data_IF_047613438901
#
_entry.id   IF_047613438901
#
_cell.length_a   1.000
_cell.length_b   1.000
_cell.length_c   1.000
_cell.angle_alpha   90.00
_cell.angle_beta   90.00
_cell.angle_gamma   90.00
#
_symmetry.space_group_name_H-M   'P 1'
#
loop_
_entity.id
_entity.type
_entity.pdbx_description
1 polymer ?
#
# COMPACT_ATOMS: atom_id res chain seq x y z
N UNK A 1 -37.83 50.04 45.68
CA UNK A 1 -36.58 49.76 45.47
C UNK A 1 -36.31 48.90 44.23
N UNK A 2 -36.31 48.77 42.99
CA UNK A 2 -35.84 47.86 42.33
C UNK A 2 -34.94 47.15 42.09
N UNK A 3 -34.70 45.72 40.88
CA UNK A 3 -34.06 45.26 40.62
C UNK A 3 -33.31 43.94 41.24
N UNK A 4 -33.74 42.61 41.40
CA UNK A 4 -33.17 41.39 41.23
C UNK A 4 -32.86 40.79 39.67
N UNK A 5 -32.20 41.49 38.39
CA UNK A 5 -32.85 40.61 37.48
C UNK A 5 -31.71 39.24 38.07
N UNK A 6 -31.99 38.33 37.35
CA UNK A 6 -31.49 36.81 37.16
C UNK A 6 -30.87 36.75 36.16
N UNK A 7 -29.34 37.03 36.20
CA UNK A 7 -28.34 36.63 35.30
C UNK A 7 -28.56 35.65 34.66
N UNK A 8 -28.35 35.43 33.31
CA UNK A 8 -28.24 34.12 32.58
C UNK A 8 -27.75 33.51 33.36
N UNK A 9 -27.99 31.79 33.90
CA UNK A 9 -26.87 31.08 33.72
C UNK A 9 -26.16 30.93 32.97
N UNK A 10 -24.30 31.50 33.31
CA UNK A 10 -23.34 31.26 32.44
C UNK A 10 -22.88 29.81 31.98
N UNK A 11 -23.04 28.83 30.65
CA UNK A 11 -23.42 27.83 30.34
C UNK A 11 -21.58 27.67 30.18
N UNK A 12 -21.48 27.27 31.73
CA UNK A 12 -20.18 26.27 31.91
C UNK A 12 -19.65 25.21 30.62
N UNK A 13 -18.87 25.14 29.57
CA UNK A 13 -18.19 24.57 28.61
C UNK A 13 -18.01 23.36 29.66
N UNK A 14 -18.63 22.25 29.39
CA UNK A 14 -18.33 20.50 29.93
C UNK A 14 -16.83 20.11 29.84
N UNK A 15 -16.63 19.79 31.45
CA UNK A 15 -15.48 19.72 31.61
C UNK A 15 -14.87 18.82 30.77
N UNK A 16 -15.58 17.80 30.15
CA UNK A 16 -15.29 16.61 29.11
C UNK A 16 -14.54 17.98 27.59
N UNK A 17 -15.15 18.70 27.19
CA UNK A 17 -14.85 19.85 26.32
C UNK A 17 -13.44 20.61 26.71
N UNK A 18 -13.20 20.33 27.94
CA UNK A 18 -11.81 20.99 28.25
C UNK A 18 -10.90 20.35 28.58
N UNK A 19 -11.18 19.39 28.65
CA UNK A 19 -9.95 17.85 28.46
C UNK A 19 -9.80 17.64 27.35
N UNK A 20 -10.84 17.73 26.30
CA UNK A 20 -10.56 17.51 24.97
C UNK A 20 -9.79 18.42 24.14
N UNK A 21 -10.15 19.40 25.25
CA UNK A 21 -9.45 20.74 24.00
C UNK A 21 -7.78 20.08 24.29
N UNK A 22 -7.16 19.90 25.80
CA UNK A 22 -5.90 19.54 25.86
C UNK A 22 -5.54 18.34 25.08
N UNK A 23 -6.68 17.31 25.15
CA UNK A 23 -6.36 16.47 24.52
C UNK A 23 -5.73 16.46 22.52
N UNK A 24 -7.08 17.42 22.46
CA UNK A 24 -6.55 18.28 20.97
C UNK A 24 -5.20 18.48 21.03
N UNK A 25 -4.31 19.19 21.67
CA UNK A 25 -3.12 19.75 22.05
C UNK A 25 -1.69 18.55 21.64
N UNK A 26 -2.53 17.82 22.58
CA UNK A 26 -1.30 16.69 22.56
C UNK A 26 -1.01 15.89 21.17
N UNK A 27 -2.02 15.94 20.37
CA UNK A 27 -2.56 15.43 18.65
C UNK A 27 -1.22 16.11 17.49
N UNK A 28 -0.41 17.33 18.80
CA UNK A 28 -0.11 17.91 18.01
C UNK A 28 2.12 16.84 17.73
N UNK A 29 2.16 16.17 19.12
CA UNK A 29 3.69 15.72 19.09
C UNK A 29 3.80 14.20 18.68
N UNK A 30 3.44 13.96 18.29
CA UNK A 30 3.12 12.40 18.02
C UNK A 30 4.13 11.30 17.10
N UNK A 31 4.73 11.37 16.77
CA UNK A 31 5.91 10.84 16.39
C UNK A 31 5.91 8.90 15.50
N UNK A 32 4.37 8.16 15.94
CA UNK A 32 4.12 7.22 15.60
C UNK A 32 2.49 6.32 15.86
N UNK A 33 2.17 6.11 14.52
CA UNK A 33 0.54 5.91 13.90
C UNK A 33 -0.06 5.83 15.18
N UNK A 34 0.77 4.50 16.18
CA UNK A 34 -0.11 3.46 16.95
C UNK A 34 -0.57 4.54 18.09
N UNK A 35 0.22 5.47 18.83
CA UNK A 35 0.09 6.30 19.64
C UNK A 35 -0.92 7.80 19.56
N UNK A 36 -1.21 8.35 17.99
CA UNK A 36 -2.14 8.66 17.91
C UNK A 36 -3.42 7.87 17.78
N UNK A 37 -3.40 6.35 17.43
CA UNK A 37 -4.69 6.01 17.87
C UNK A 37 -5.23 5.47 19.36
N UNK A 38 -3.90 5.51 19.82
CA UNK A 38 -4.05 5.46 21.43
C UNK A 38 -5.31 6.66 22.15
N UNK A 39 -4.67 8.08 21.67
CA UNK A 39 -5.17 9.28 21.95
C UNK A 39 -6.63 9.28 21.24
N UNK A 40 -7.11 9.07 20.05
CA UNK A 40 -8.65 9.15 19.62
C UNK A 40 -9.37 8.08 20.45
N UNK A 41 -8.56 7.16 20.90
CA UNK A 41 -9.05 5.84 21.81
C UNK A 41 -9.87 6.74 23.03
N UNK A 42 -8.58 7.30 23.77
CA UNK A 42 -8.66 8.72 24.41
C UNK A 42 -9.69 9.40 24.85
N UNK A 43 -9.99 10.18 23.39
CA UNK A 43 -10.75 11.53 23.28
C UNK A 43 -12.03 11.17 23.56
N UNK A 44 -12.81 9.83 22.69
CA UNK A 44 -14.15 9.25 22.92
C UNK A 44 -14.26 8.69 23.65
N UNK A 45 -13.06 7.96 24.48
CA UNK A 45 -13.60 7.43 26.28
C UNK A 45 -13.86 8.78 27.12
N UNK A 46 -13.38 9.89 26.65
CA UNK A 46 -13.94 11.25 27.71
C UNK A 46 -14.85 11.80 27.25
N UNK A 47 -15.06 11.84 25.56
CA UNK A 47 -16.16 12.57 25.09
C UNK A 47 -17.81 11.49 25.52
N UNK A 48 -17.96 10.40 25.59
CA UNK A 48 -18.58 9.70 26.31
C UNK A 48 -20.03 9.87 25.15
N UNK A 49 -21.17 9.43 25.44
CA UNK A 49 -22.46 9.61 24.81
C UNK A 49 -23.41 11.18 25.33
N UNK A 50 -22.04 12.02 26.20
CA UNK A 50 -22.81 14.06 25.97
C UNK A 50 -23.29 14.18 24.80
N UNK A 51 -24.43 14.95 24.74
CA UNK A 51 -25.39 15.34 23.43
C UNK A 51 -24.55 16.47 22.97
N UNK A 52 -23.53 16.95 23.81
CA UNK A 52 -22.95 18.16 23.05
C UNK A 52 -20.90 18.13 22.71
N UNK A 53 -21.06 16.64 23.09
CA UNK A 53 -19.05 15.92 22.74
C UNK A 53 -19.67 15.38 20.72
N UNK A 54 -20.43 14.97 20.46
CA UNK A 54 -20.63 14.88 19.18
C UNK A 54 -19.85 15.71 18.23
N UNK A 55 -21.09 16.76 18.42
CA UNK A 55 -20.88 18.29 17.73
C UNK A 55 -19.37 19.07 17.85
N UNK A 56 -18.87 18.80 18.95
CA UNK A 56 -17.17 18.98 19.20
C UNK A 56 -16.35 18.10 18.02
N UNK A 57 -16.57 16.74 18.39
CA UNK A 57 -15.60 15.50 17.51
C UNK A 57 -15.57 15.89 16.08
N UNK A 58 -16.86 15.90 15.67
CA UNK A 58 -17.12 16.42 13.91
C UNK A 58 -16.46 17.32 14.00
N UNK A 59 -16.57 18.89 14.57
CA UNK A 59 -15.47 19.60 14.18
C UNK A 59 -13.85 19.70 14.24
N UNK A 60 -13.49 18.97 14.78
CA UNK A 60 -12.63 18.45 14.98
C UNK A 60 -11.98 17.47 13.96
N UNK A 61 -12.52 16.93 13.03
CA UNK A 61 -12.43 16.74 11.79
C UNK A 61 -12.55 16.92 10.82
N UNK A 62 -13.27 18.51 10.87
CA UNK A 62 -13.78 19.77 9.98
C UNK A 62 -12.17 20.59 10.00
N UNK A 63 -11.70 20.46 10.88
CA UNK A 63 -10.99 21.51 10.92
C UNK A 63 -9.06 20.85 10.41
N UNK A 64 -9.83 21.05 9.30
CA UNK A 64 -8.48 20.60 8.02
C UNK A 64 -7.37 20.81 8.13
N UNK A 65 -6.73 21.72 9.30
CA UNK A 65 -5.43 22.01 9.44
C UNK A 65 -4.68 21.12 10.19
N UNK A 66 -4.84 20.10 11.08
CA UNK A 66 -3.94 19.61 11.91
C UNK A 66 -3.67 18.04 12.29
N UNK A 67 -5.14 17.43 12.19
CA UNK A 67 -5.29 16.58 12.32
C UNK A 67 -4.68 14.82 11.01
N UNK A 68 -5.28 15.95 9.63
CA UNK A 68 -5.00 14.62 8.66
C UNK A 68 -3.48 15.27 7.89
N UNK A 69 -2.98 16.30 8.20
CA UNK A 69 -1.85 16.96 7.02
C UNK A 69 -0.16 15.85 8.32
N UNK A 70 -0.81 15.56 9.58
CA UNK A 70 0.63 14.87 9.80
C UNK A 70 0.73 13.65 9.47
N UNK A 71 0.11 13.09 9.30
CA UNK A 71 0.62 11.73 8.68
C UNK A 71 0.47 10.98 7.28
N UNK A 72 0.60 12.37 6.17
CA UNK A 72 0.82 12.15 5.02
C UNK A 72 2.14 11.64 4.43
N UNK A 73 3.04 11.64 5.45
CA UNK A 73 4.27 11.38 5.11
C UNK A 73 4.39 9.52 5.23
N UNK A 74 3.57 8.92 5.50
CA UNK A 74 3.61 7.45 5.85
C UNK A 74 2.78 6.42 5.25
N UNK A 75 1.59 7.02 4.15
CA UNK A 75 1.04 6.22 3.28
C UNK A 75 1.02 6.13 1.78
N UNK A 76 1.88 6.14 1.82
CA UNK A 76 2.13 5.98 -0.19
C UNK A 76 2.28 4.35 -1.06
N UNK A 77 1.48 3.30 -0.27
CA UNK A 77 1.32 2.19 -0.89
C UNK A 77 0.19 1.89 -0.99
N UNK A 78 -0.96 1.90 -0.64
CA UNK A 78 -2.73 1.86 -0.53
C UNK A 78 -3.60 2.55 -1.08
N UNK A 79 -3.18 3.67 -0.71
CA UNK A 79 -4.28 4.92 -1.10
C UNK A 79 -4.97 4.84 -0.18
N UNK A 80 -4.91 3.97 1.02
CA UNK A 80 -5.95 4.14 2.27
C UNK A 80 -6.04 5.80 2.82
N UNK A 81 -7.39 6.28 3.19
CA UNK A 81 -7.34 7.21 3.44
C UNK A 81 -7.83 7.10 4.96
N UNK A 82 -7.57 6.48 6.03
CA UNK A 82 -7.82 6.40 7.30
C UNK A 82 -8.27 7.89 8.19
N UNK A 83 -9.00 8.01 8.15
CA UNK A 83 -9.06 9.24 9.25
C UNK A 83 -9.74 8.40 10.52
N UNK A 84 -9.14 7.79 11.71
CA UNK A 84 -9.00 7.10 12.81
C UNK A 84 -10.45 7.76 13.38
N UNK A 85 -10.36 9.41 13.82
CA UNK A 85 -11.18 9.99 14.34
C UNK A 85 -12.56 9.84 14.20
N UNK A 86 -12.66 9.86 12.55
CA UNK A 86 -14.15 9.83 11.90
C UNK A 86 -14.92 8.52 11.81
N UNK A 87 -13.41 7.48 11.80
CA UNK A 87 -13.91 5.97 11.83
C UNK A 87 -14.55 5.76 13.23
N UNK A 88 -14.12 6.12 14.13
CA UNK A 88 -14.44 6.06 15.75
C UNK A 88 -15.88 6.45 16.35
N UNK A 89 -15.81 8.20 15.64
CA UNK A 89 -17.04 8.43 15.70
C UNK A 89 -17.99 7.76 15.16
N UNK A 90 -18.07 7.19 14.20
CA UNK A 90 -19.54 6.06 13.47
C UNK A 90 -19.47 4.93 14.12
N UNK A 91 -18.04 4.20 14.72
CA UNK A 91 -18.62 3.10 15.68
C UNK A 91 -19.26 3.79 16.96
N UNK A 92 -18.91 4.37 17.50
CA UNK A 92 -19.16 5.25 18.86
C UNK A 92 -21.06 5.35 18.75
N UNK A 93 -20.78 6.28 18.02
CA UNK A 93 -22.60 7.22 17.64
C UNK A 93 -23.37 6.43 16.43
N UNK A 94 -22.87 5.33 16.50
CA UNK A 94 -23.73 4.67 15.62
C UNK A 94 -25.43 4.63 15.18
N UNK A 95 -25.29 4.48 16.29
CA UNK A 95 -27.22 4.56 16.59
C UNK A 95 -27.78 6.08 16.14
N UNK A 96 -26.75 7.03 16.92
CA UNK A 96 -27.28 8.38 16.22
C UNK A 96 -27.75 8.48 15.13
N UNK A 97 -28.98 8.85 14.41
CA UNK A 97 -29.18 8.90 13.02
C UNK A 97 -28.52 10.14 12.47
N UNK A 98 -28.15 11.37 13.73
CA UNK A 98 -27.52 12.59 13.13
C UNK A 98 -25.93 12.26 12.09
N UNK A 99 -25.43 10.74 13.20
CA UNK A 99 -24.10 11.02 12.38
C UNK A 99 -24.16 9.84 11.09
N UNK A 100 -24.45 9.16 10.32
CA UNK A 100 -24.79 8.79 9.33
C UNK A 100 -25.46 10.01 8.50
N UNK A 101 -26.18 11.08 8.71
CA UNK A 101 -26.63 11.98 7.93
C UNK A 101 -25.39 13.26 7.74
N UNK A 102 -24.64 13.15 8.80
CA UNK A 102 -23.24 13.92 8.70
C UNK A 102 -22.28 13.39 7.69
N UNK A 103 -21.44 12.06 7.94
CA UNK A 103 -20.97 11.29 6.89
C UNK A 103 -21.25 11.19 5.87
N UNK A 104 -22.78 10.94 5.09
CA UNK A 104 -23.56 11.60 4.55
C UNK A 104 -22.75 12.62 3.66
N UNK A 105 -22.97 14.15 4.21
CA UNK A 105 -22.87 14.93 4.02
C UNK A 105 -21.21 15.98 3.66
N UNK A 106 -20.57 14.70 4.81
CA UNK A 106 -19.16 14.89 4.40
C UNK A 106 -18.57 14.51 3.05
N UNK A 107 -19.29 13.77 2.27
CA UNK A 107 -19.25 12.87 1.25
C UNK A 107 -19.71 14.31 0.07
N UNK A 108 -20.58 14.92 0.17
CA UNK A 108 -21.20 15.96 -0.73
C UNK A 108 -20.80 16.98 -0.70
N UNK A 109 -20.67 17.79 0.45
CA UNK A 109 -20.55 19.25 0.68
C UNK A 109 -18.80 19.48 1.11
N UNK A 110 -18.13 18.65 1.42
CA UNK A 110 -16.63 19.19 1.45
C UNK A 110 -15.91 18.88 0.36
N UNK A 111 -14.36 19.69 -0.07
CA UNK A 111 -13.57 20.37 -0.50
C UNK A 111 -12.59 18.87 -0.60
N UNK A 112 -12.37 18.49 0.62
CA UNK A 112 -11.12 17.57 0.34
C UNK A 112 -11.38 16.32 0.14
N UNK A 113 -10.68 15.51 -0.76
CA UNK A 113 -11.15 14.24 -1.15
C UNK A 113 -10.81 13.12 -0.23
N UNK A 114 -9.51 13.54 0.88
CA UNK A 114 -9.47 12.55 1.91
C UNK A 114 -10.34 12.56 2.49
N UNK A 115 -11.54 13.84 2.76
CA UNK A 115 -12.46 13.75 3.93
C UNK A 115 -13.62 12.23 3.51
N UNK A 116 -13.54 13.06 2.48
CA UNK A 116 -14.89 12.64 1.83
C UNK A 116 -14.44 10.54 1.23
N UNK A 117 -13.32 10.52 1.35
CA UNK A 117 -13.07 9.24 1.35
C UNK A 117 -13.09 8.38 2.65
N UNK A 118 -12.64 9.28 3.51
CA UNK A 118 -13.27 8.64 5.24
C UNK A 118 -14.15 8.45 5.68
N UNK A 119 -14.78 9.45 4.94
CA UNK A 119 -16.66 9.13 5.15
C UNK A 119 -17.34 7.77 4.61
N UNK A 120 -16.91 7.53 3.21
CA UNK A 120 -17.39 6.28 2.93
C UNK A 120 -16.72 5.31 2.91
N UNK A 121 -15.45 4.74 3.85
CA UNK A 121 -14.93 3.79 4.58
C UNK A 121 -15.33 4.09 5.90
N UNK A 122 -16.00 5.04 6.68
CA UNK A 122 -16.46 4.68 7.57
C UNK A 122 -17.88 4.80 7.61
N UNK A 123 -19.07 4.81 6.36
CA UNK A 123 -19.80 4.58 6.52
C UNK A 123 -20.12 2.72 6.60
N UNK A 124 -19.36 2.23 4.88
CA UNK A 124 -19.08 0.88 4.82
C UNK A 124 -18.99 0.18 5.51
N UNK A 125 -18.07 0.01 6.49
CA UNK A 125 -17.93 -0.51 7.99
C UNK A 125 -18.65 -0.63 8.98
N UNK A 126 -19.53 0.83 9.48
CA UNK A 126 -20.02 0.74 10.81
C UNK A 126 -21.94 0.19 10.21
N UNK A 127 -22.27 0.68 9.02
CA UNK A 127 -23.90 1.14 8.51
C UNK A 127 -24.26 -0.38 7.62
N UNK A 128 -23.54 -1.45 8.08
CA UNK A 128 -23.66 -2.66 7.18
C UNK A 128 -25.07 -3.57 6.63
N UNK A 129 -25.76 -3.20 7.78
CA UNK A 129 -27.02 -3.65 8.43
C UNK A 129 -28.06 -2.82 8.04
N UNK A 130 -27.75 -1.36 8.07
CA UNK A 130 -28.98 -0.20 6.96
C UNK A 130 -29.27 -0.85 5.24
N UNK A 131 -30.33 -1.29 4.84
CA UNK A 131 -30.43 -1.73 3.60
C UNK A 131 -30.38 -0.52 2.46
N UNK A 132 -30.61 0.76 3.00
CA UNK A 132 -30.20 1.72 2.17
C UNK A 132 -28.73 2.73 2.16
N UNK A 133 -28.02 1.72 3.09
CA UNK A 133 -26.49 2.29 2.88
C UNK A 133 -25.75 1.59 1.62
N UNK A 134 -25.84 0.35 1.37
CA UNK A 134 -24.96 -0.10 0.65
C UNK A 134 -25.59 0.07 -1.07
N UNK A 135 -27.39 0.53 -1.59
CA UNK A 135 -27.37 1.42 -2.57
C UNK A 135 -26.77 2.81 -2.32
N UNK A 136 -26.78 3.85 -1.28
CA UNK A 136 -26.02 4.92 -1.08
C UNK A 136 -24.86 4.44 -1.56
N UNK A 137 -24.31 3.62 -1.12
CA UNK A 137 -22.65 3.43 -1.68
C UNK A 137 -22.48 3.09 -3.15
N UNK A 138 -23.02 2.38 -3.36
CA UNK A 138 -23.41 1.76 -4.93
C UNK A 138 -23.51 3.08 -6.28
N UNK A 139 -24.19 4.07 -5.45
CA UNK A 139 -24.16 5.35 -5.91
C UNK A 139 -23.13 6.26 -5.97
N UNK A 140 -22.25 6.11 -5.00
CA UNK A 140 -21.23 7.16 -4.68
C UNK A 140 -20.07 6.87 -5.72
N UNK A 141 -20.54 5.66 -6.33
CA UNK A 141 -19.52 5.14 -7.42
C UNK A 141 -18.98 6.30 -8.87
N UNK A 142 -20.54 7.13 -8.84
CA UNK A 142 -20.72 7.96 -9.67
C UNK A 142 -19.90 9.85 -9.22
N UNK A 143 -19.40 9.50 -8.46
CA UNK A 143 -18.36 11.01 -7.60
C UNK A 143 -17.31 11.01 -8.57
N UNK A 144 -16.84 12.23 -8.96
CA UNK A 144 -16.04 12.79 -9.35
C UNK A 144 -14.80 12.36 -8.69
N UNK A 145 -14.64 11.74 -8.08
CA UNK A 145 -13.55 12.10 -7.27
C UNK A 145 -12.86 10.67 -6.86
N UNK A 146 -11.59 10.37 -7.37
CA UNK A 146 -11.11 9.02 -7.42
C UNK A 146 -10.91 8.67 -6.34
N UNK A 147 -10.74 9.00 -4.89
CA UNK A 147 -10.07 8.57 -3.85
C UNK A 147 -11.95 8.21 -3.58
N UNK A 148 -12.67 8.46 -3.91
CA UNK A 148 -14.16 8.14 -3.06
C UNK A 148 -14.36 7.54 -4.46
N UNK A 149 -14.48 7.35 -5.17
CA UNK A 149 -14.56 6.01 -6.02
C UNK A 149 -13.95 4.40 -5.42
N UNK A 150 -12.61 4.97 -5.07
CA UNK A 150 -11.75 4.10 -4.69
C UNK A 150 -12.11 3.48 -3.02
N UNK A 151 -12.38 4.41 -2.63
CA UNK A 151 -13.22 4.03 -0.81
C UNK A 151 -14.14 3.28 -1.28
N UNK A 152 -15.11 3.31 -2.35
CA UNK A 152 -16.50 3.02 -2.43
C UNK A 152 -16.54 1.15 -2.91
N UNK A 153 -15.06 1.21 -3.41
CA UNK A 153 -14.77 -0.23 -3.96
C UNK A 153 -14.13 -0.78 -3.07
N UNK A 154 -13.21 -0.45 -2.69
CA UNK A 154 -12.85 -1.09 -1.22
C UNK A 154 -13.38 -1.22 0.39
N UNK A 155 -14.44 -0.21 0.32
CA UNK A 155 -15.69 -0.29 1.29
C UNK A 155 -16.39 -1.40 1.07
N UNK A 156 -16.98 -1.71 -0.23
CA UNK A 156 -18.05 -2.81 -0.35
C UNK A 156 -17.17 -3.84 -0.50
N UNK A 157 -16.64 -4.19 -1.47
CA UNK A 157 -15.82 -6.05 -1.19
C UNK A 157 -15.70 -6.23 0.27
N UNK A 158 -14.96 -5.40 1.32
CA UNK A 158 -14.65 -5.36 2.50
C UNK A 158 -16.07 -5.43 3.24
N UNK A 159 -16.95 -5.09 3.28
CA UNK A 159 -18.02 -5.31 4.30
C UNK A 159 -19.21 -5.92 3.90
N UNK A 160 -19.49 -6.07 2.62
CA UNK A 160 -20.73 -7.12 1.94
C UNK A 160 -20.39 -7.58 1.35
N UNK A 161 -19.50 -8.86 1.42
CA UNK A 161 -18.80 -10.22 0.99
C UNK A 161 -19.81 -11.13 1.37
N UNK A 162 -20.77 -10.86 2.27
CA UNK A 162 -22.02 -11.87 2.34
C UNK A 162 -23.41 -11.62 1.44
N UNK A 163 -23.30 -10.63 1.24
CA UNK A 163 -24.26 -10.01 0.14
C UNK A 163 -24.03 -10.30 -1.42
N UNK A 164 -25.07 -11.37 -1.90
CA UNK A 164 -25.29 -12.16 -3.20
C UNK A 164 -25.06 -10.99 -4.26
N UNK A 165 -25.46 -9.90 -4.30
CA UNK A 165 -25.33 -8.74 -5.71
C UNK A 165 -23.83 -8.11 -5.04
N UNK A 166 -23.11 -8.12 -4.43
CA UNK A 166 -22.12 -7.81 -4.48
C UNK A 166 -20.81 -8.11 -5.14
N UNK A 167 -20.74 -9.60 -5.46
CA UNK A 167 -19.38 -9.95 -6.48
C UNK A 167 -20.22 -9.95 -7.89
N UNK A 168 -21.14 -9.79 -8.15
CA UNK A 168 -21.51 -9.38 -9.37
C UNK A 168 -21.81 -7.55 -9.50
N UNK A 169 -21.95 -7.37 -9.38
CA UNK A 169 -21.85 -5.23 -9.34
C UNK A 169 -20.14 -5.34 -9.15
N UNK A 170 -19.54 -5.58 -8.39
CA UNK A 170 -17.98 -5.33 -8.42
C UNK A 170 -17.21 -5.66 -9.88
N UNK A 171 -17.54 -7.02 -10.47
CA UNK A 171 -17.42 -7.37 -11.91
C UNK A 171 -18.06 -6.71 -12.55
N UNK A 172 -19.24 -6.11 -12.61
CA UNK A 172 -20.22 -5.60 -13.82
C UNK A 172 -19.60 -4.21 -13.50
N UNK A 173 -19.13 -2.81 -12.67
CA UNK A 173 -18.57 -2.23 -12.49
C UNK A 173 -17.29 -1.59 -13.26
N UNK A 174 -16.16 -2.79 -12.81
CA UNK A 174 -15.05 -3.18 -13.87
C UNK A 174 -15.13 -2.30 -15.32
N UNK A 175 -15.68 -2.98 -16.19
CA UNK A 175 -15.18 -2.25 -17.65
C UNK A 175 -15.58 -0.72 -17.47
N UNK A 176 -16.16 -0.21 -17.14
CA UNK A 176 -16.47 1.40 -16.95
C UNK A 176 -15.52 2.29 -16.24
N UNK A 177 -14.54 1.49 -15.19
CA UNK A 177 -13.72 2.38 -15.11
C UNK A 177 -12.16 2.65 -15.44
N UNK A 178 -11.88 3.62 -14.81
CA UNK A 178 -10.47 4.11 -15.33
C UNK A 178 -9.65 2.65 -14.89
N UNK A 179 -8.48 2.79 -15.07
CA UNK A 179 -7.23 1.80 -15.25
C UNK A 179 -7.08 1.59 -13.91
N UNK A 180 -6.75 2.90 -13.33
CA UNK A 180 -6.26 3.08 -11.57
C UNK A 180 -7.17 2.38 -10.85
N UNK A 181 -8.70 2.23 -10.98
CA UNK A 181 -9.80 2.28 -10.23
C UNK A 181 -9.94 0.28 -10.60
N UNK A 182 -9.80 0.06 -11.41
CA UNK A 182 -9.72 -1.55 -12.42
C UNK A 182 -8.64 -2.41 -11.43
N UNK A 183 -7.67 -1.66 -11.17
CA UNK A 183 -6.21 -2.43 -10.50
C UNK A 183 -7.07 -2.35 -9.21
N UNK A 184 -7.58 -1.82 -8.33
CA UNK A 184 -8.09 -1.66 -7.19
C UNK A 184 -9.14 -2.24 -6.88
N UNK A 185 -10.04 -2.72 -7.98
CA UNK A 185 -10.73 -4.17 -8.18
C UNK A 185 -10.76 -5.52 -8.26
N UNK A 186 -10.00 -5.44 -9.32
CA UNK A 186 -9.12 -7.19 -8.63
C UNK A 186 -8.40 -7.21 -8.10
N UNK A 187 -7.46 -6.34 -6.86
CA UNK A 187 -7.12 -6.39 -5.79
C UNK A 187 -8.09 -6.87 -4.79
N UNK A 188 -8.73 -6.10 -4.58
CA UNK A 188 -10.09 -6.38 -3.78
C UNK A 188 -10.92 -7.47 -3.73
N UNK A 189 -11.34 -8.15 -4.84
CA UNK A 189 -11.77 -9.06 -5.08
C UNK A 189 -10.92 -10.06 -5.06
N UNK A 190 -9.71 -10.37 -5.45
CA UNK A 190 -9.13 -11.50 -5.41
C UNK A 190 -8.82 -11.58 -3.61
N UNK A 191 -8.11 -10.42 -2.95
CA UNK A 191 -8.15 -10.23 -1.27
C UNK A 191 -9.49 -11.15 -0.51
N UNK A 192 -10.28 -10.50 -0.96
CA UNK A 192 -12.07 -10.77 -0.13
C UNK A 192 -13.03 -11.88 -0.97
N UNK A 193 -12.86 -12.35 -1.95
CA UNK A 193 -13.49 -13.10 -2.71
C UNK A 193 -12.64 -14.31 -3.22
N UNK A 194 -11.40 -14.77 -3.30
CA UNK A 194 -10.68 -15.95 -3.17
C UNK A 194 -11.24 -17.26 -2.99
N UNK A 195 -12.23 -17.45 -2.23
CA UNK A 195 -12.69 -18.80 -1.85
C UNK A 195 -13.47 -18.94 -3.04
N UNK A 196 -14.43 -18.04 -3.61
CA UNK A 196 -15.41 -17.93 -4.85
C UNK A 196 -14.62 -18.93 -5.93
N UNK A 197 -15.30 -20.17 -6.69
CA UNK A 197 -14.77 -20.76 -7.96
C UNK A 197 -14.53 -19.65 -9.23
N UNK A 198 -15.59 -18.72 -8.75
CA UNK A 198 -15.16 -17.68 -10.13
C UNK A 198 -14.43 -16.65 -10.30
N UNK A 199 -13.53 -16.70 -9.29
CA UNK A 199 -12.67 -15.78 -8.66
C UNK A 199 -11.17 -15.98 -10.04
N UNK A 200 -11.09 -17.07 -10.04
CA UNK A 200 -9.59 -17.54 -10.65
C UNK A 200 -9.73 -17.53 -12.40
N UNK A 201 -11.05 -17.78 -12.81
CA UNK A 201 -11.19 -17.59 -14.12
C UNK A 201 -11.30 -16.09 -14.53
N UNK A 202 -12.00 -15.31 -13.96
CA UNK A 202 -11.87 -14.14 -13.59
C UNK A 202 -10.10 -13.39 -13.65
N UNK A 203 -9.61 -13.40 -12.62
CA UNK A 203 -8.82 -13.57 -12.82
C UNK A 203 -7.72 -14.06 -13.92
N UNK A 204 -8.12 -14.71 -14.60
CA UNK A 204 -7.31 -15.41 -15.62
C UNK A 204 -7.56 -14.52 -16.72
N UNK A 205 -8.82 -14.12 -17.06
CA UNK A 205 -9.13 -12.98 -17.84
C UNK A 205 -8.92 -11.53 -17.66
N UNK A 206 -8.15 -11.30 -16.78
CA UNK A 206 -7.56 -9.75 -15.87
C UNK A 206 -6.13 -9.90 -16.63
N UNK A 207 -5.62 -10.72 -17.11
CA UNK A 207 -4.21 -10.77 -17.11
C UNK A 207 -3.73 -10.34 -18.81
N UNK A 208 -5.44 -10.28 -19.55
CA UNK A 208 -5.41 -9.40 -21.00
C UNK A 208 -6.17 -8.09 -20.76
N UNK A 209 -6.36 -7.55 -19.82
CA UNK A 209 -6.71 -5.86 -19.62
C UNK A 209 -5.66 -5.23 -20.41
N UNK A 210 -5.88 -4.18 -20.84
CA UNK A 210 -5.17 -3.31 -21.52
C UNK A 210 -4.23 -2.27 -20.69
N UNK A 211 -4.49 -2.31 -19.32
CA UNK A 211 -4.00 -2.09 -18.34
C UNK A 211 -2.71 -2.36 -17.42
N UNK A 212 -1.41 -1.82 -17.42
CA UNK A 212 -0.39 -3.06 -16.56
C UNK A 212 -0.71 -3.53 -15.36
N UNK A 213 -1.68 -2.61 -14.87
CA UNK A 213 -2.35 -2.10 -13.10
C UNK A 213 -2.78 -3.34 -13.22
N UNK A 214 -3.72 -3.19 -14.16
CA UNK A 214 -4.77 -4.38 -13.77
C UNK A 214 -4.05 -6.43 -13.80
N UNK A 215 -3.23 -6.07 -15.24
CA UNK A 215 -2.57 -7.24 -15.18
C UNK A 215 -1.69 -8.04 -14.37
N UNK A 216 -1.15 -6.95 -13.73
CA UNK A 216 0.02 -7.01 -12.41
C UNK A 216 -0.39 -7.37 -11.12
N UNK A 217 -1.73 -6.80 -10.89
CA UNK A 217 -2.51 -7.34 -9.58
C UNK A 217 -3.27 -8.29 -10.08
N UNK A 218 -3.60 -9.17 -11.13
CA UNK A 218 -3.87 -10.30 -11.48
C UNK A 218 -3.16 -11.02 -11.57
N UNK A 219 -2.04 -11.26 -11.75
CA UNK A 219 -0.90 -12.20 -11.78
C UNK A 219 -0.67 -12.21 -10.36
N UNK A 220 -0.24 -11.39 -9.17
CA UNK A 220 -0.14 -11.29 -7.53
C UNK A 220 -1.30 -12.25 -7.41
N UNK A 221 -2.45 -11.78 -7.44
CA UNK A 221 -3.91 -12.35 -6.87
C UNK A 221 -3.91 -13.38 -7.27
N UNK A 222 -3.52 -14.21 -8.71
CA UNK A 222 -3.45 -15.53 -9.12
C UNK A 222 -2.39 -16.43 -8.52
N UNK A 223 -1.18 -15.76 -8.28
CA UNK A 223 -0.11 -16.41 -7.85
C UNK A 223 -0.16 -16.83 -5.96
N UNK A 224 -0.38 -15.81 -5.28
CA UNK A 224 -0.87 -15.68 -3.91
C UNK A 224 -1.45 -16.85 -3.38
N UNK A 225 -3.04 -16.95 -4.29
CA UNK A 225 -3.97 -17.56 -4.03
C UNK A 225 -4.45 -18.97 -4.31
N UNK A 226 -3.71 -18.74 -5.66
CA UNK A 226 -3.99 -19.95 -6.18
C UNK A 226 -2.47 -21.15 -6.67
N UNK A 227 -1.69 -20.58 -6.09
CA UNK A 227 -0.22 -21.13 -5.75
C UNK A 227 -0.96 -22.74 -6.51
N UNK A 228 -1.75 -23.60 -5.53
CA UNK A 228 -2.11 -25.29 -5.80
C UNK A 228 -2.84 -25.03 -7.26
N UNK A 229 -2.92 -24.24 -7.97
CA UNK A 229 -3.85 -24.78 -9.16
C UNK A 229 -2.69 -24.98 -10.26
N UNK A 230 -2.77 -25.78 -10.85
CA UNK A 230 -1.83 -26.88 -11.56
C UNK A 230 -1.41 -25.94 -12.83
N UNK A 231 -2.55 -24.59 -13.59
CA UNK A 231 -1.49 -23.97 -14.32
C UNK A 231 -1.08 -22.67 -14.32
N UNK A 232 -1.53 -22.58 -12.76
CA UNK A 232 -1.01 -20.92 -12.05
C UNK A 232 0.56 -21.20 -11.98
N UNK A 233 1.33 -21.62 -11.92
CA UNK A 233 2.72 -21.49 -12.40
C UNK A 233 3.21 -20.98 -13.99
N UNK A 234 2.02 -21.61 -14.35
CA UNK A 234 2.41 -21.58 -16.42
C UNK A 234 1.66 -19.91 -16.35
N UNK A 235 0.88 -19.42 -16.30
CA UNK A 235 0.40 -18.31 -15.89
C UNK A 235 0.62 -17.41 -16.04
N UNK A 236 1.83 -17.18 -14.48
CA UNK A 236 2.78 -16.36 -13.56
C UNK A 236 4.05 -16.63 -14.79
N UNK A 237 4.48 -17.78 -14.86
CA UNK A 237 5.59 -17.64 -16.21
C UNK A 237 5.30 -16.95 -17.73
N UNK A 238 4.35 -17.15 -17.64
CA UNK A 238 3.55 -16.39 -19.35
C UNK A 238 4.00 -14.59 -19.05
N UNK A 239 3.93 -14.41 -17.66
CA UNK A 239 3.66 -12.85 -17.85
C UNK A 239 5.29 -12.19 -17.47
N UNK A 240 6.41 -13.15 -17.18
CA UNK A 240 7.69 -12.67 -17.79
C UNK A 240 7.98 -12.21 -18.68
N UNK A 241 7.35 -12.66 -19.76
CA UNK A 241 7.03 -11.93 -21.59
C UNK A 241 6.13 -10.66 -21.77
N UNK A 242 5.45 -10.20 -20.49
CA UNK A 242 4.80 -9.07 -20.68
C UNK A 242 5.78 -7.74 -21.62
N UNK A 243 4.60 -7.30 -22.08
CA UNK A 243 4.68 -6.09 -22.85
C UNK A 243 5.52 -5.08 -21.85
N UNK A 244 4.81 -4.98 -20.49
CA UNK A 244 5.42 -3.90 -19.36
C UNK A 244 5.98 -4.48 -18.05
N UNK A 245 6.97 -3.83 -17.72
CA UNK A 245 7.96 -4.17 -16.70
C UNK A 245 7.58 -4.48 -15.36
N UNK A 246 6.52 -3.72 -15.42
CA UNK A 246 5.46 -3.95 -13.59
C UNK A 246 4.95 -5.13 -13.38
N UNK A 247 4.35 -6.26 -14.69
CA UNK A 247 3.86 -6.96 -14.47
C UNK A 247 5.30 -8.31 -14.68
N UNK A 248 6.21 -7.81 -15.53
CA UNK A 248 7.45 -8.87 -15.76
C UNK A 248 8.05 -8.68 -14.09
N UNK A 249 8.29 -7.75 -13.57
CA UNK A 249 8.54 -7.78 -12.08
C UNK A 249 7.81 -8.64 -11.30
N UNK A 250 6.30 -8.33 -10.93
CA UNK A 250 5.84 -8.71 -10.59
C UNK A 250 5.40 -10.69 -10.22
N UNK A 251 5.66 -11.12 -11.94
CA UNK A 251 6.00 -12.13 -12.26
C UNK A 251 7.20 -12.73 -11.68
N UNK A 252 7.87 -12.41 -11.83
CA UNK A 252 9.34 -12.18 -10.85
C UNK A 252 9.20 -13.10 -9.63
N UNK A 253 9.49 -11.91 -9.07
CA UNK A 253 8.60 -12.15 -7.37
C UNK A 253 7.76 -13.48 -7.06
N UNK A 254 6.57 -13.26 -7.45
CA UNK A 254 5.57 -14.51 -7.46
C UNK A 254 6.56 -15.68 -7.59
N UNK A 255 7.07 -15.92 -8.90
CA UNK A 255 7.71 -17.09 -8.93
C UNK A 255 8.87 -17.55 -7.90
N UNK A 256 9.43 -16.67 -7.86
CA UNK A 256 11.00 -16.57 -6.84
C UNK A 256 10.52 -17.31 -5.13
N UNK A 257 8.96 -16.54 -4.93
CA UNK A 257 8.32 -16.80 -3.53
C UNK A 257 7.58 -18.00 -3.39
N UNK A 258 7.20 -18.33 -4.24
CA UNK A 258 5.69 -19.04 -5.03
C UNK A 258 6.36 -20.21 -5.38
N UNK A 259 7.46 -20.43 -6.00
CA UNK A 259 7.73 -21.77 -6.61
C UNK A 259 9.36 -21.87 -6.80
N UNK A 260 9.93 -21.94 -5.57
CA UNK A 260 11.67 -21.53 -5.43
C UNK A 260 12.08 -23.12 -5.52
N UNK A 261 10.80 -24.25 -5.64
CA UNK A 261 11.58 -25.56 -5.13
C UNK A 261 11.41 -25.90 -6.90
N UNK A 262 10.54 -25.00 -7.64
CA UNK A 262 10.51 -25.92 -9.12
C UNK A 262 11.69 -25.84 -9.97
N UNK A 263 11.81 -26.53 -10.73
CA UNK A 263 13.39 -26.75 -11.25
C UNK A 263 13.81 -26.28 -12.45
N UNK A 264 12.79 -25.26 -12.67
CA UNK A 264 12.85 -24.10 -13.93
C UNK A 264 12.80 -22.88 -13.51
N UNK A 265 12.11 -22.25 -12.13
CA UNK A 265 12.20 -21.34 -11.72
C UNK A 265 13.76 -20.56 -11.68
N UNK A 266 15.22 -21.27 -11.19
CA UNK A 266 16.07 -20.68 -11.10
C UNK A 266 16.84 -20.82 -12.18
N UNK A 267 16.36 -21.10 -13.53
CA UNK A 267 16.38 -20.69 -14.60
C UNK A 267 15.99 -19.50 -15.83
N UNK A 268 14.53 -19.71 -15.34
CA UNK A 268 13.79 -18.16 -14.92
C UNK A 268 14.47 -17.00 -14.84
N UNK A 269 14.70 -16.55 -13.46
CA UNK A 269 15.17 -15.71 -12.52
C UNK A 269 16.81 -15.46 -13.79
N UNK A 270 17.56 -16.28 -13.65
CA UNK A 270 19.13 -16.01 -14.08
C UNK A 270 18.74 -15.40 -15.79
N UNK A 271 17.81 -16.28 -16.43
CA UNK A 271 17.32 -15.24 -17.28
C UNK A 271 16.96 -13.93 -17.80
N UNK A 272 16.09 -13.74 -16.76
CA UNK A 272 15.44 -12.08 -16.16
C UNK A 272 16.79 -11.38 -15.82
N UNK A 273 17.67 -11.73 -14.80
CA UNK A 273 18.72 -11.01 -13.96
C UNK A 273 19.55 -10.61 -15.59
N UNK A 274 20.08 -11.47 -16.61
CA UNK A 274 20.77 -11.41 -17.29
C UNK A 274 20.46 -10.62 -18.72
N UNK A 275 19.01 -10.81 -19.31
CA UNK A 275 18.41 -10.59 -20.41
C UNK A 275 17.16 -9.77 -20.50
N UNK A 276 16.87 -9.17 -19.37
CA UNK A 276 15.71 -8.59 -19.24
C UNK A 276 16.09 -6.96 -19.46
N UNK A 277 15.20 -6.13 -20.33
CA UNK A 277 15.40 -4.74 -21.14
C UNK A 277 15.54 -3.63 -19.81
N UNK A 278 14.53 -4.26 -18.81
CA UNK A 278 14.31 -2.64 -17.80
C UNK A 278 14.88 -3.18 -16.61
N UNK A 279 15.92 -2.28 -15.78
CA UNK A 279 16.35 -2.47 -14.39
C UNK A 279 15.61 -2.94 -13.10
N UNK A 280 14.42 -2.75 -13.08
CA UNK A 280 13.86 -3.30 -12.62
C UNK A 280 13.42 -4.38 -12.17
N UNK A 281 13.16 -5.52 -12.94
CA UNK A 281 13.09 -6.73 -13.80
C UNK A 281 14.86 -7.81 -13.52
N UNK A 282 15.32 -6.79 -13.80
CA UNK A 282 16.99 -7.50 -13.26
C UNK A 282 17.25 -7.46 -12.14
N UNK A 283 16.39 -6.20 -11.49
CA UNK A 283 17.05 -6.08 -9.17
C UNK A 283 16.69 -6.96 -8.86
N UNK A 284 14.99 -7.35 -9.34
CA UNK A 284 14.10 -7.99 -8.69
C UNK A 284 14.60 -9.43 -8.36
N UNK A 285 15.20 -9.95 -9.92
CA UNK A 285 15.77 -11.38 -10.00
C UNK A 285 16.61 -11.20 -9.29
N UNK A 286 17.84 -10.67 -9.69
CA UNK A 286 18.60 -10.45 -8.94
C UNK A 286 19.19 -10.62 -7.40
N UNK A 287 18.15 -10.02 -6.44
CA UNK A 287 17.68 -10.01 -5.25
C UNK A 287 17.15 -11.56 -4.53
N UNK A 288 16.11 -12.21 -5.72
CA UNK A 288 15.56 -13.61 -5.50
C UNK A 288 16.64 -14.41 -5.45
N UNK A 289 17.86 -14.32 -6.53
CA UNK A 289 19.15 -15.24 -6.88
C UNK A 289 19.63 -14.69 -6.03
N UNK A 290 20.34 -13.57 -5.22
CA UNK A 290 21.32 -13.74 -4.05
C UNK A 290 20.53 -14.16 -2.65
N UNK A 291 19.30 -14.21 -2.55
CA UNK A 291 18.43 -14.60 -1.76
C UNK A 291 18.33 -16.07 -1.21
N UNK A 292 18.22 -16.63 -2.39
CA UNK A 292 17.68 -18.22 -2.20
C UNK A 292 18.86 -19.21 -2.64
N UNK A 293 19.35 -18.61 -3.68
CA UNK A 293 20.14 -19.19 -5.13
C UNK A 293 21.90 -18.67 -4.76
N UNK A 294 22.48 -17.87 -3.81
CA UNK A 294 23.94 -17.30 -3.79
C UNK A 294 25.13 -18.30 -4.13
N UNK A 295 25.11 -19.34 -3.46
CA UNK A 295 26.07 -19.92 -3.54
C UNK A 295 25.86 -21.26 -4.44
N UNK A 296 24.90 -21.24 -5.19
CA UNK A 296 24.87 -21.91 -6.26
C UNK A 296 26.19 -22.32 -7.18
N UNK A 297 26.28 -23.04 -7.85
CA UNK A 297 27.35 -23.05 -9.22
C UNK A 297 26.84 -21.77 -10.31
N UNK A 298 28.43 -21.13 -10.67
CA UNK A 298 28.08 -20.47 -11.74
C UNK A 298 27.54 -18.89 -10.95
N UNK A 299 26.72 -18.45 -9.66
CA UNK A 299 26.66 -17.39 -8.98
C UNK A 299 27.43 -16.57 -9.08
N UNK A 300 28.36 -16.70 -8.80
CA UNK A 300 29.68 -15.83 -7.97
C UNK A 300 29.59 -15.03 -9.54
N UNK A 301 29.72 -15.86 -10.87
CA UNK A 301 30.45 -15.34 -12.24
C UNK A 301 29.13 -14.62 -12.97
N UNK A 302 27.83 -15.25 -12.24
CA UNK A 302 26.47 -14.33 -13.42
C UNK A 302 26.58 -13.10 -12.13
N UNK A 303 27.22 -12.81 -10.86
CA UNK A 303 26.86 -11.13 -10.25
C UNK A 303 28.38 -10.97 -10.90
N UNK A 304 29.26 -11.06 -10.60
CA UNK A 304 30.38 -10.63 -10.63
C UNK A 304 30.14 -10.24 -12.40
N UNK A 305 29.65 -10.61 -13.37
CA UNK A 305 28.98 -10.27 -14.79
C UNK A 305 28.43 -8.61 -15.24
N UNK A 306 27.72 -9.07 -13.52
CA UNK A 306 26.44 -7.87 -13.43
C UNK A 306 27.22 -6.99 -13.07
N UNK A 307 27.63 -7.14 -11.84
CA UNK A 307 28.27 -5.70 -11.09
C UNK A 307 29.39 -5.35 -12.20
N UNK A 308 29.88 -5.83 -13.24
CA UNK A 308 31.06 -5.67 -14.27
C UNK A 308 29.94 -4.76 -15.51
N UNK A 309 28.99 -5.07 -15.96
CA UNK A 309 28.91 -4.67 -16.84
C UNK A 309 27.37 -4.24 -17.50
N UNK A 310 26.59 -4.52 -16.20
CA UNK A 310 24.88 -4.21 -16.32
C UNK A 310 24.49 -2.63 -16.89
N UNK A 311 23.69 -2.59 -18.15
CA UNK A 311 23.26 -1.16 -18.75
C UNK A 311 22.68 -0.39 -17.15
N UNK A 312 22.37 -0.73 -16.54
CA UNK A 312 21.67 0.03 -15.46
C UNK A 312 22.23 1.62 -15.32
N UNK A 313 21.07 2.80 -15.67
CA UNK A 313 21.36 3.73 -15.46
C UNK A 313 20.01 4.73 -14.49
N UNK A 314 20.79 5.68 -13.37
CA UNK A 314 20.20 6.30 -12.51
C UNK A 314 19.57 7.45 -13.76
N UNK A 315 18.07 8.14 -13.36
CA UNK A 315 17.97 9.42 -13.96
C UNK A 315 17.81 10.13 -12.64
N UNK A 316 17.40 9.05 -11.26
CA UNK A 316 16.76 9.79 -10.43
C UNK A 316 17.44 8.67 -8.76
N UNK A 317 18.09 9.66 -8.00
CA UNK A 317 18.59 9.15 -7.15
C UNK A 317 17.93 8.05 -5.94
N UNK A 318 16.72 7.62 -6.22
CA UNK A 318 15.92 6.74 -5.80
C UNK A 318 15.96 5.13 -6.56
N UNK A 319 16.34 5.19 -7.96
CA UNK A 319 16.30 4.28 -8.88
C UNK A 319 17.53 3.10 -8.21
N UNK A 320 16.88 2.01 -8.31
CA UNK A 320 17.76 1.11 -7.89
C UNK A 320 18.98 0.76 -9.71
N UNK A 321 20.30 0.14 -8.75
CA UNK A 321 21.27 0.09 -9.94
C UNK A 321 21.48 -1.39 -9.97
N UNK A 322 21.18 -2.10 -10.86
CA UNK A 322 21.77 -3.84 -10.54
C UNK A 322 22.93 -3.82 -10.76
N UNK A 323 24.15 -3.59 -11.00
CA UNK A 323 25.43 -3.53 -10.52
C UNK A 323 26.03 -3.41 -8.96
N UNK A 324 25.12 -2.03 -8.53
CA UNK A 324 24.92 -1.91 -7.04
C UNK A 324 24.23 -3.41 -6.13
N UNK A 325 23.46 -3.94 -6.76
CA UNK A 325 23.01 -4.69 -5.92
C UNK A 325 24.08 -6.19 -6.51
N UNK A 326 24.23 -6.31 -7.16
CA UNK A 326 25.31 -7.81 -7.04
C UNK A 326 26.24 -7.26 -6.86
N UNK A 327 26.92 -5.88 -7.03
CA UNK A 327 27.98 -6.13 -5.66
C UNK A 327 27.70 -6.19 -4.18
N UNK A 328 26.44 -6.01 -4.13
CA UNK A 328 25.92 -6.03 -2.98
C UNK A 328 26.08 -7.36 -2.18
N UNK A 329 25.41 -8.08 -3.48
CA UNK A 329 25.51 -9.84 -2.99
C UNK A 329 26.61 -10.39 -3.34
N UNK A 330 27.82 -10.03 -3.71
CA UNK A 330 29.08 -10.34 -3.70
C UNK A 330 29.83 -9.78 -3.02
N UNK A 331 29.79 -8.81 -1.97
CA UNK A 331 30.14 -9.04 -0.44
C UNK A 331 29.47 -9.36 0.31
N UNK A 332 28.28 -9.74 0.31
CA UNK A 332 27.71 -10.84 1.08
C UNK A 332 28.09 -12.32 1.15
N UNK A 333 28.38 -12.65 0.04
CA UNK A 333 28.49 -14.27 0.08
C UNK A 333 29.64 -14.25 -0.48
N UNK A 334 30.72 -13.36 -1.16
CA UNK A 334 31.91 -13.91 -1.62
C UNK A 334 33.29 -12.94 -1.37
N UNK A 335 32.82 -12.66 0.10
CA UNK A 335 33.46 -11.34 0.43
C UNK A 335 35.40 -11.95 1.18
N UNK A 336 35.10 -13.15 0.69
CA UNK A 336 36.71 -13.99 0.88
C UNK A 336 37.10 -14.13 -0.80
N UNK A 337 36.31 -13.71 -1.48
CA UNK A 337 37.01 -13.89 -2.90
C UNK A 337 37.91 -12.86 -3.56
N UNK A 338 39.46 -12.93 -3.63
CA UNK A 338 40.16 -12.01 -4.06
C UNK A 338 39.75 -10.99 -5.17
N UNK A 339 38.56 -11.68 -6.29
CA UNK A 339 37.93 -11.17 -7.41
C UNK A 339 37.18 -9.56 -6.47
N UNK A 340 36.11 -10.46 -5.73
CA UNK A 340 35.52 -9.35 -5.06
C UNK A 340 35.90 -8.24 -4.98
N UNK A 341 36.99 -8.30 -3.96
CA UNK A 341 37.68 -6.71 -3.49
C UNK A 341 38.57 -6.53 -5.16
N UNK A 342 38.92 -7.10 -5.92
CA UNK A 342 39.32 -6.25 -7.23
C UNK A 342 38.49 -5.67 -7.75
N UNK A 343 37.07 -6.46 -7.93
CA UNK A 343 36.04 -5.61 -8.50
C UNK A 343 35.01 -4.20 -7.74
N UNK A 344 35.25 -4.73 -6.15
CA UNK A 344 35.27 -3.54 -5.35
C UNK A 344 35.80 -2.20 -5.29
N UNK A 345 37.27 -2.23 -5.65
CA UNK A 345 38.18 -1.11 -6.06
C UNK A 345 38.11 -0.62 -7.81
N UNK A 346 37.80 -1.39 -8.48
CA UNK A 346 37.70 -0.99 -9.77
C UNK A 346 35.99 0.09 -9.57
N UNK A 347 35.28 -0.62 -8.72
CA UNK A 347 33.89 -0.23 -8.80
C UNK A 347 34.11 1.30 -8.22
N UNK A 348 34.76 1.63 -7.13
CA UNK A 348 34.88 2.57 -6.66
C UNK A 348 35.68 3.79 -7.36
N UNK A 349 36.45 3.47 -7.92
CA UNK A 349 37.08 4.53 -8.81
C UNK A 349 36.85 4.44 -10.33
N UNK A 350 35.92 3.93 -10.80
CA UNK A 350 35.51 3.55 -12.33
C UNK A 350 34.20 3.19 -12.50
N UNK A 351 33.52 3.36 -11.70
CA UNK A 351 32.14 2.77 -12.05
C UNK A 351 31.48 4.25 -13.12
N UNK A 352 30.46 3.81 -13.59
CA UNK A 352 29.78 5.47 -14.50
C UNK A 352 28.81 6.28 -13.40
N UNK A 353 28.27 5.55 -12.71
CA UNK A 353 27.56 5.94 -11.45
C UNK A 353 27.83 6.19 -10.62
N UNK A 354 27.66 7.65 -10.23
CA UNK A 354 28.46 8.55 -8.89
C UNK A 354 27.88 7.58 -7.32
N UNK A 355 26.75 7.13 -7.64
CA UNK A 355 26.02 6.67 -6.38
C UNK A 355 26.82 4.85 -5.94
N UNK A 356 26.67 4.11 -6.77
CA UNK A 356 27.90 3.21 -7.08
C UNK A 356 29.28 3.39 -6.35
N UNK A 357 30.09 4.73 -7.17
CA UNK A 357 31.25 4.64 -6.80
C UNK A 357 31.84 5.05 -5.32
N UNK A 358 30.72 6.04 -4.68
CA UNK A 358 30.76 6.73 -3.58
C UNK A 358 30.30 5.00 -2.94
N UNK A 359 28.77 3.80 -3.25
CA UNK A 359 28.79 3.21 -1.78
C UNK A 359 30.30 1.91 -1.95
N UNK A 360 30.21 2.02 -3.21
CA UNK A 360 32.23 0.88 -3.53
C UNK A 360 33.10 1.61 -2.35
N UNK A 361 33.09 3.05 -2.73
CA UNK A 361 34.31 3.36 -1.54
C UNK A 361 34.12 3.31 -0.42
N UNK A 362 32.59 3.75 0.33
CA UNK A 362 32.49 3.42 1.55
C UNK A 362 32.59 1.50 2.24
N UNK A 363 32.34 0.99 1.47
CA UNK A 363 32.32 -0.52 1.44
C UNK A 363 34.05 -0.73 1.52
N UNK A 364 34.54 -0.02 0.79
CA UNK A 364 35.86 -0.41 0.67
C UNK A 364 37.11 0.02 1.89
N UNK A 365 36.25 1.15 2.46
CA UNK A 365 37.17 1.64 3.53
C UNK A 365 36.63 0.94 5.09
N UNK A 366 35.78 0.61 5.01
CA UNK A 366 34.83 -0.77 5.76
C UNK A 366 35.86 -2.26 5.97
N UNK A 367 36.36 -2.53 4.32
CA UNK A 367 36.91 -3.61 4.39
C UNK A 367 38.21 -3.78 5.05
N UNK A 368 39.18 -2.06 4.29
CA UNK A 368 40.15 -1.69 5.11
C UNK A 368 40.45 -1.87 6.46
N UNK A 369 39.35 -1.11 6.86
CA UNK A 369 39.38 -1.25 8.64
C UNK A 369 39.35 -2.60 9.17
N UNK A 370 38.68 -3.44 8.68
CA UNK A 370 38.19 -4.90 9.06
C UNK A 370 39.39 -5.47 8.89
N UNK A 371 40.57 -5.58 8.33
CA UNK A 371 41.79 -6.17 8.31
C UNK A 371 42.68 -5.20 9.14
N UNK A 372 42.59 -3.89 9.84
CA UNK A 372 43.70 -3.56 10.65
C UNK A 372 43.35 -3.93 11.97
N UNK A 373 42.77 -5.15 12.34
CA UNK A 373 43.11 -5.50 13.43
C UNK A 373 42.96 -7.27 14.01
#
# INVERSE_FOLDING_TARGET
MPLGSEKPREYQKPIAVEVLERLKGLTDDYQSYETFKKVIDAIIAVAGDEPETLPWLKSLVEDEKDTILRFRKSYRIYGITPNPLMQKIAQHYKSDPETLGWLKACIQLRQEALIKGAAVRAISSNYTESPETLPFLKACLQHEDSLVQRSVVIGIAQHYQEDSDTLPWLKSCFQNLSGSLRYAVVSMIADFYKKNPEILPWLKSCLQDQDWGVRMEAVEGIAEYYVEDPETFTLVKSCLQDEHENVREAAVREIAECYREDAETFLLLKSCAQFDQNYWVRDAALEALGEHWATEQGMFDLFYNCALNDSSVREKDWQQNSRQTALTILLQYYYDNPRTLELLRDRAENDPDEQLRQYAQEKLKKWENSQSF
#
